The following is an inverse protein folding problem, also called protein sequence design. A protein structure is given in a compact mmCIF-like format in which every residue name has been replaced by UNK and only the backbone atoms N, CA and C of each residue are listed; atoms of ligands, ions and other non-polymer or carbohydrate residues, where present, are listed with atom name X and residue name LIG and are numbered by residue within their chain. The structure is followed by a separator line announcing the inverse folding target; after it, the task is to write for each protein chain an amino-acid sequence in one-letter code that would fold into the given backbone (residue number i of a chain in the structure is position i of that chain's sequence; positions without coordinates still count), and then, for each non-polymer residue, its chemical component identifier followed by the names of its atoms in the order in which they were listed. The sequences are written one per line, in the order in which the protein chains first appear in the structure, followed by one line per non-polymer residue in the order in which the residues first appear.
data_IF_293975951135
#
_entry.id   IF_293975951135
#
_cell.length_a   1.000
_cell.length_b   1.000
_cell.length_c   1.000
_cell.angle_alpha   90.00
_cell.angle_beta   90.00
_cell.angle_gamma   90.00
#
_symmetry.space_group_name_H-M   'P 1'
#
loop_
_entity.id
_entity.type
_entity.pdbx_description
1 polymer ?
#
# COMPACT_ATOMS: atom_id res chain seq x y z
N UNK A 1 -0.13 -13.44 -12.56
CA UNK A 1 -0.91 -11.93 -12.45
C UNK A 1 -0.62 -10.98 -11.63
N UNK A 2 -0.33 -9.15 -11.86
CA UNK A 2 1.10 -8.59 -11.48
C UNK A 2 -0.23 -8.24 -10.05
N UNK A 3 1.45 -8.47 -9.20
CA UNK A 3 0.51 -8.33 -7.48
C UNK A 3 1.31 -6.93 -6.94
N UNK A 4 0.52 -5.82 -6.29
CA UNK A 4 1.22 -4.78 -5.77
C UNK A 4 2.61 -5.25 -4.64
N UNK A 5 4.03 -5.01 -5.25
CA UNK A 5 5.08 -5.16 -4.29
C UNK A 5 5.45 -3.75 -3.59
N UNK A 6 5.87 -4.34 -2.36
CA UNK A 6 7.00 -3.08 -1.57
C UNK A 6 7.98 -2.50 -2.38
N UNK A 7 7.72 -1.42 -2.40
CA UNK A 7 8.42 -0.18 -3.55
C UNK A 7 9.88 0.40 -2.74
N UNK A 8 9.15 0.77 -1.32
CA UNK A 8 10.20 1.88 -0.45
C UNK A 8 9.85 2.06 0.78
N UNK A 9 10.70 2.56 2.14
CA UNK A 9 10.30 2.77 3.00
C UNK A 9 10.84 4.53 3.33
N UNK A 10 10.45 5.40 3.63
CA UNK A 10 10.55 7.13 3.55
C UNK A 10 10.52 6.89 5.08
N UNK A 11 11.36 8.22 5.74
CA UNK A 11 10.90 8.73 7.26
C UNK A 11 9.49 9.10 7.60
N UNK A 12 8.65 9.72 5.79
CA UNK A 12 7.17 10.18 6.02
C UNK A 12 6.25 8.84 5.52
N UNK A 13 6.60 7.37 5.79
CA UNK A 13 6.16 6.67 5.14
C UNK A 13 5.86 5.33 4.63
N UNK A 14 5.40 4.57 4.02
CA UNK A 14 5.46 3.32 2.76
C UNK A 14 5.14 3.72 1.67
N UNK A 15 5.63 3.27 0.72
CA UNK A 15 5.04 2.94 -0.60
C UNK A 15 5.21 1.64 -1.13
N UNK A 16 3.91 1.30 -1.68
CA UNK A 16 3.96 0.06 -2.77
C UNK A 16 3.46 0.56 -4.19
N UNK A 17 4.08 0.00 -4.85
CA UNK A 17 4.53 -0.31 -6.71
C UNK A 17 3.75 -1.64 -7.02
N UNK A 18 3.28 -1.29 -8.44
CA UNK A 18 2.61 -2.23 -9.32
C UNK A 18 3.29 -1.60 -10.41
N UNK A 19 4.14 -2.39 -11.16
CA UNK A 19 4.49 -2.09 -12.58
C UNK A 19 2.92 -2.43 -13.61
N UNK A 20 2.46 -1.45 -14.44
CA UNK A 20 1.50 -1.84 -15.67
C UNK A 20 2.07 -2.47 -16.42
N UNK A 21 1.67 -3.72 -16.66
CA UNK A 21 2.46 -4.36 -17.92
C UNK A 21 1.08 -4.33 -19.05
N UNK A 22 1.69 -3.95 -20.32
CA UNK A 22 0.40 -3.91 -21.31
C UNK A 22 -0.85 -4.97 -21.33
N UNK A 23 -0.60 -5.99 -20.86
CA UNK A 23 -2.25 -6.93 -20.61
C UNK A 23 -2.48 -6.88 -19.26
N UNK A 24 -3.82 -6.09 -19.42
CA UNK A 24 -5.12 -6.35 -19.04
C UNK A 24 -5.30 -4.99 -17.80
N UNK A 25 -6.29 -4.00 -18.51
CA UNK A 25 -7.13 -3.41 -17.20
C UNK A 25 -8.49 -4.47 -16.43
N UNK A 26 -6.95 -4.24 -14.98
CA UNK A 26 -8.12 -5.18 -14.36
C UNK A 26 -7.28 -4.30 -13.02
N UNK A 27 -9.23 -3.79 -12.24
CA UNK A 27 -8.74 -2.78 -10.95
C UNK A 27 -8.30 -3.93 -9.68
N UNK A 28 -7.39 -2.86 -9.40
CA UNK A 28 -6.48 -3.34 -7.96
C UNK A 28 -7.21 -3.59 -7.11
N UNK A 29 -7.11 -4.66 -5.65
CA UNK A 29 -7.96 -4.49 -4.89
C UNK A 29 -6.62 -4.52 -3.52
N UNK A 30 -7.17 -3.94 -2.56
CA UNK A 30 -6.14 -3.85 -1.33
C UNK A 30 -7.09 -4.42 0.00
N UNK A 31 -6.67 -5.57 0.22
CA UNK A 31 -7.81 -6.92 0.92
C UNK A 31 -9.06 -7.82 0.28
N UNK A 32 -10.33 -6.89 0.75
CA UNK A 32 -11.52 -7.75 0.14
C UNK A 32 -12.05 -6.06 -0.83
N UNK A 33 -11.65 -5.04 -0.54
CA UNK A 33 -12.19 -3.90 -1.49
C UNK A 33 -11.39 -3.38 -2.69
N UNK A 34 -12.02 -2.94 -3.70
CA UNK A 34 -11.06 -2.21 -4.98
C UNK A 34 -10.39 -1.42 -4.02
N UNK A 35 -9.07 -1.48 -4.70
CA UNK A 35 -8.44 0.05 -4.15
C UNK A 35 -9.17 1.22 -5.10
N UNK A 36 -9.99 1.79 -5.03
CA UNK A 36 -9.98 2.88 -5.30
C UNK A 36 -9.87 4.31 -4.53
N UNK A 37 -9.60 5.31 -5.42
CA UNK A 37 -9.25 6.60 -5.20
C UNK A 37 -10.22 6.94 -3.94
N UNK A 38 -11.30 6.41 -3.66
CA UNK A 38 -12.22 6.80 -2.47
C UNK A 38 -12.40 6.35 -1.41
N UNK A 39 -11.71 5.11 -1.41
CA UNK A 39 -11.30 4.26 -0.17
C UNK A 39 -9.80 4.83 0.29
N UNK A 40 -8.78 4.91 -0.73
CA UNK A 40 -7.60 5.55 -0.40
C UNK A 40 -7.87 7.11 0.46
N UNK A 41 -8.82 7.85 -0.53
CA UNK A 41 -8.91 9.19 0.07
C UNK A 41 -9.35 8.56 1.55
N UNK A 42 -10.27 8.24 1.96
CA UNK A 42 -10.99 7.79 3.14
C UNK A 42 -10.27 7.19 4.32
N UNK A 43 -8.67 6.51 4.06
CA UNK A 43 -7.57 5.70 5.08
C UNK A 43 -6.61 6.83 4.92
N UNK A 44 -6.37 8.07 4.35
CA UNK A 44 -5.62 8.88 4.01
C UNK A 44 -4.55 8.43 3.33
N UNK A 45 -4.54 7.46 2.61
CA UNK A 45 -3.51 7.34 1.20
C UNK A 45 -3.55 7.89 0.38
N UNK A 46 -2.49 8.15 -0.24
CA UNK A 46 -2.14 8.76 -1.76
C UNK A 46 -2.02 7.25 -2.59
N UNK A 47 -3.25 7.52 -3.44
CA UNK A 47 -3.04 6.67 -4.78
C UNK A 47 -2.98 7.24 -6.26
N UNK A 48 -2.00 7.11 -6.64
CA UNK A 48 -1.29 7.48 -8.07
C UNK A 48 -1.12 6.17 -8.85
N UNK A 49 -2.47 6.65 -9.36
CA UNK A 49 -2.52 5.51 -10.71
C UNK A 49 -2.41 6.28 -12.16
N UNK A 50 -1.40 5.63 -12.84
CA UNK A 50 -0.98 6.24 -14.54
C UNK A 50 -0.50 5.23 -15.05
N UNK A 51 -0.65 5.26 -16.67
CA UNK A 51 -0.35 4.23 -17.56
C UNK A 51 0.70 3.19 -17.66
N UNK A 52 1.53 3.76 -17.26
CA UNK A 52 2.84 2.87 -16.50
C UNK A 52 2.58 2.17 -15.21
N UNK A 53 2.53 3.08 -14.13
CA UNK A 53 2.38 1.93 -12.59
C UNK A 53 1.12 2.74 -11.85
N UNK A 54 0.65 2.05 -10.97
CA UNK A 54 -0.13 2.31 -10.15
C UNK A 54 0.76 2.34 -8.46
N UNK A 55 0.78 3.25 -7.99
CA UNK A 55 1.54 3.61 -6.50
C UNK A 55 0.51 4.32 -5.48
N UNK A 56 0.74 3.56 -4.35
CA UNK A 56 0.57 3.65 -3.19
C UNK A 56 1.07 3.99 -2.09
N UNK A 57 1.08 5.66 -1.78
CA UNK A 57 1.79 5.72 -0.50
C UNK A 57 0.69 5.90 0.52
N UNK A 58 1.02 5.36 1.62
CA UNK A 58 0.31 5.51 2.86
C UNK A 58 1.43 6.11 4.24
N UNK A 59 1.13 7.44 4.53
CA UNK A 59 1.90 8.07 5.24
C UNK A 59 1.82 7.50 6.51
N UNK A 60 3.07 7.93 6.64
CA UNK A 60 2.77 8.09 8.78
C UNK A 60 1.26 8.63 9.22
N UNK A 61 1.35 8.49 10.52
CA UNK A 61 0.06 8.91 11.09
C UNK A 61 -1.19 8.89 10.88
N UNK A 62 -1.45 8.01 9.44
CA UNK A 62 -2.79 7.62 8.75
C UNK A 62 -3.19 6.07 9.27
N UNK A 63 -4.83 5.83 9.12
CA UNK A 63 -5.56 4.58 9.69
C UNK A 63 -4.55 3.30 9.21
N UNK A 64 -4.49 2.45 9.89
CA UNK A 64 -4.03 0.97 9.72
C UNK A 64 -2.36 0.40 10.08
N UNK A 65 -1.82 1.43 10.48
CA UNK A 65 -0.15 1.75 11.28
C UNK A 65 -0.71 0.79 12.41
N UNK A 66 0.49 0.16 13.17
CA UNK A 66 0.30 -0.22 14.49
C UNK A 66 1.54 0.90 15.11
N UNK A 67 1.90 1.46 16.10
CA UNK A 67 2.83 2.21 16.29
C UNK A 67 3.32 1.67 17.71
N UNK A 68 4.32 1.12 17.59
CA UNK A 68 4.92 1.34 19.37
C UNK A 68 6.49 1.97 18.80
N UNK A 69 6.47 2.58 20.06
CA UNK A 69 7.58 3.45 20.27
C UNK A 69 8.36 4.98 19.36
N UNK A 70 8.84 4.26 18.01
CA UNK A 70 9.07 5.13 16.94
C UNK A 70 9.47 4.42 15.95
N UNK A 71 8.32 3.46 15.63
CA UNK A 71 7.88 2.99 14.68
C UNK A 71 6.10 2.44 14.09
N UNK A 72 6.20 2.58 13.35
CA UNK A 72 4.68 2.45 12.73
C UNK A 72 4.52 0.86 11.47
N UNK A 73 4.03 0.35 11.96
CA UNK A 73 4.13 -1.23 11.26
C UNK A 73 2.42 -1.00 10.40
N UNK A 74 2.65 -1.62 9.00
CA UNK A 74 1.78 -1.33 8.02
C UNK A 74 1.58 -2.57 7.52
N UNK A 75 0.09 -3.46 7.43
CA UNK A 75 0.19 -4.59 6.96
C UNK A 75 -0.92 -4.68 5.79
N UNK A 76 -0.40 -4.55 4.89
CA UNK A 76 -1.19 -5.32 3.61
C UNK A 76 -1.65 -6.79 2.94
N UNK A 77 -2.30 -6.64 3.30
CA UNK A 77 -3.66 -7.80 2.41
C UNK A 77 -3.77 -7.71 0.98
N UNK A 78 -3.12 -8.76 0.69
CA UNK A 78 -3.16 -8.94 -1.50
C UNK A 78 -3.30 -10.15 -1.41
N UNK A 79 -4.64 -10.29 -2.12
CA UNK A 79 -5.17 -11.52 -2.90
C UNK A 79 -4.12 -12.16 -4.33
N UNK A 80 -3.77 -13.07 -3.87
CA UNK A 80 -2.88 -13.75 -5.69
C UNK A 80 -4.31 -14.38 -6.10
N UNK A 81 -4.45 -13.87 -7.71
CA UNK A 81 -4.88 -14.52 -8.67
C UNK A 81 -4.78 -15.68 -8.76
N UNK A 82 -4.04 -16.62 -8.71
CA UNK A 82 -3.76 -17.82 -8.96
C UNK A 82 -3.95 -19.12 -8.03
N UNK A 83 -4.07 -18.63 -6.49
CA UNK A 83 -4.64 -19.27 -5.89
C UNK A 83 -5.27 -18.50 -4.89
N UNK A 84 -6.52 -19.54 -3.98
CA UNK A 84 -7.45 -18.95 -3.08
C UNK A 84 -6.46 -18.44 -1.69
N UNK A 85 -5.87 -18.28 -1.43
CA UNK A 85 -4.46 -17.62 -0.87
C UNK A 85 -4.52 -16.13 -0.75
N UNK A 86 -5.02 -15.19 0.74
CA UNK A 86 -4.24 -14.18 0.42
C UNK A 86 -2.64 -13.86 1.05
N UNK A 87 -1.93 -13.42 0.60
CA UNK A 87 -0.32 -13.06 0.91
C UNK A 87 -0.55 -11.57 2.12
N UNK A 88 -0.53 -11.55 3.07
CA UNK A 88 0.28 -10.98 3.54
C UNK A 88 1.57 -10.19 3.46
N UNK A 89 1.38 -9.07 3.23
CA UNK A 89 2.49 -8.01 3.05
C UNK A 89 3.23 -6.84 4.45
N UNK A 90 3.73 -7.23 5.03
CA UNK A 90 3.66 -6.30 6.72
C UNK A 90 5.40 -5.44 6.06
N UNK A 91 5.27 -4.46 6.79
CA UNK A 91 5.94 -3.32 6.51
C UNK A 91 6.56 -2.31 7.37
N UNK A 92 7.71 -1.91 7.85
CA UNK A 92 8.00 -1.14 9.36
C UNK A 92 8.17 -0.05 8.65
N UNK A 93 8.17 0.95 9.20
CA UNK A 93 8.74 2.42 9.04
C UNK A 93 9.17 2.84 10.51
N UNK A 94 10.47 3.21 10.73
CA UNK A 94 10.79 4.03 11.80
C UNK A 94 10.72 5.50 11.36
N UNK A 95 9.88 6.43 12.06
CA UNK A 95 9.77 7.74 12.48
C UNK A 95 10.63 8.28 13.67
N UNK A 96 10.78 9.86 13.07
CA UNK A 96 11.54 10.67 14.16
C UNK A 96 10.01 11.87 14.76
N UNK A 97 10.36 11.48 16.18
CA UNK A 97 9.33 12.48 17.31
C UNK A 97 9.86 14.12 16.76
N UNK A 98 10.51 14.61 15.81
CA UNK A 98 10.43 15.90 15.08
C UNK A 98 9.55 16.01 14.06
N UNK A 99 8.78 14.64 13.71
CA UNK A 99 7.69 14.84 12.64
C UNK A 99 6.05 14.71 13.10
N UNK A 100 6.61 14.81 14.44
CA UNK A 100 4.57 14.88 14.99
C UNK A 100 4.25 16.61 15.20
#
# INVERSE_FOLDING_TARGET
MPFMAFDGLSGSGISFKLDHRPILSVGDHIGSELLTSELAAKYGYILSNNSQRLLLEVPLFTHGYKYKDFVGTFELLVRNGETEGQISTVKTCPFSANEL
#
